data_IF_652796284918
#
_entry.id   IF_652796284918
#
_cell.length_a   1.000
_cell.length_b   1.000
_cell.length_c   1.000
_cell.angle_alpha   90.00
_cell.angle_beta   90.00
_cell.angle_gamma   90.00
#
_symmetry.space_group_name_H-M   'P 1'
#
loop_
_entity.id
_entity.type
_entity.pdbx_description
1 polymer ?
#
# COMPACT_ATOMS: atom_id res chain seq x y z
N UNK A 1 -22.54 -8.21 -26.19
CA UNK A 1 -23.08 -8.54 -24.97
C UNK A 1 -24.53 -8.34 -24.94
N UNK A 2 -25.03 -9.36 -24.45
CA UNK A 2 -26.48 -8.82 -24.51
C UNK A 2 -27.29 -8.25 -23.30
N UNK A 3 -28.09 -7.23 -23.15
CA UNK A 3 -28.43 -6.95 -22.25
C UNK A 3 -28.92 -7.38 -20.86
N UNK A 4 -29.47 -8.45 -21.32
CA UNK A 4 -30.34 -9.24 -20.00
C UNK A 4 -29.17 -9.44 -19.20
N UNK A 5 -28.16 -10.10 -19.62
CA UNK A 5 -26.79 -10.51 -18.74
C UNK A 5 -26.35 -9.22 -17.86
N UNK A 6 -26.41 -8.23 -18.06
CA UNK A 6 -25.90 -7.02 -17.52
C UNK A 6 -27.15 -6.92 -16.78
N UNK A 7 -27.84 -6.88 -16.85
CA UNK A 7 -29.45 -6.54 -16.16
C UNK A 7 -29.44 -7.88 -15.03
N UNK A 8 -28.72 -8.98 -15.48
CA UNK A 8 -28.77 -9.98 -14.33
C UNK A 8 -27.32 -10.11 -13.14
N UNK A 9 -26.40 -9.09 -13.50
CA UNK A 9 -25.59 -8.95 -13.37
C UNK A 9 -25.45 -8.06 -12.11
N UNK A 10 -26.38 -6.83 -12.40
CA UNK A 10 -26.91 -5.20 -11.97
C UNK A 10 -27.90 -6.10 -10.52
N UNK A 11 -28.77 -6.83 -10.53
CA UNK A 11 -29.20 -7.66 -9.74
C UNK A 11 -28.93 -8.43 -8.31
N UNK A 12 -27.36 -9.05 -9.39
CA UNK A 12 -26.87 -9.79 -8.03
C UNK A 12 -25.73 -8.87 -7.49
N UNK A 13 -25.46 -7.56 -8.09
CA UNK A 13 -24.80 -6.90 -7.09
C UNK A 13 -25.68 -5.83 -6.19
N UNK A 14 -26.45 -5.92 -6.77
CA UNK A 14 -27.81 -5.18 -5.57
C UNK A 14 -28.22 -6.07 -4.47
N UNK A 15 -28.06 -7.19 -4.66
CA UNK A 15 -28.63 -8.55 -3.82
C UNK A 15 -27.36 -8.91 -2.59
N UNK A 16 -25.82 -8.47 -3.41
CA UNK A 16 -24.71 -8.41 -2.86
C UNK A 16 -24.51 -7.56 -1.90
N UNK A 17 -24.90 -6.03 -2.25
CA UNK A 17 -24.58 -4.74 -1.80
C UNK A 17 -25.80 -4.65 -0.12
N UNK A 18 -27.09 -5.46 -0.23
CA UNK A 18 -27.94 -5.59 0.50
C UNK A 18 -27.62 -6.61 1.58
N UNK A 19 -26.79 -7.60 1.59
CA UNK A 19 -26.13 -9.04 2.56
C UNK A 19 -25.01 -9.09 2.87
N UNK A 20 -24.02 -7.54 2.30
CA UNK A 20 -22.88 -7.12 2.57
C UNK A 20 -22.48 -7.17 4.00
N UNK A 21 -23.38 -5.82 4.67
CA UNK A 21 -23.41 -5.19 6.01
C UNK A 21 -23.11 -6.75 6.47
N UNK A 22 -24.24 -8.08 6.41
CA UNK A 22 -24.72 -9.15 7.03
C UNK A 22 -23.32 -9.45 7.09
N UNK A 23 -22.36 -9.76 5.99
CA UNK A 23 -21.96 -10.74 6.06
C UNK A 23 -20.27 -10.35 6.88
N UNK A 24 -20.13 -8.70 6.68
CA UNK A 24 -19.17 -8.12 6.94
C UNK A 24 -19.40 -8.77 8.90
N UNK A 25 -20.87 -8.22 9.14
CA UNK A 25 -21.08 -8.65 10.90
C UNK A 25 -20.62 -9.82 11.60
N UNK A 26 -21.07 -10.51 10.81
CA UNK A 26 -20.70 -12.35 10.66
C UNK A 26 -19.31 -12.43 10.50
N UNK A 27 -18.33 -11.87 9.54
CA UNK A 27 -16.87 -11.61 9.88
C UNK A 27 -16.25 -11.33 10.94
N UNK A 28 -16.98 -10.22 11.32
CA UNK A 28 -16.23 -9.36 12.52
C UNK A 28 -16.09 -10.78 13.82
N UNK A 29 -17.67 -10.91 14.21
CA UNK A 29 -18.22 -11.67 15.25
C UNK A 29 -16.93 -12.69 15.07
N UNK A 30 -16.88 -13.95 13.87
CA UNK A 30 -15.54 -14.68 13.59
C UNK A 30 -13.96 -14.54 13.87
N UNK A 31 -13.78 -12.97 13.55
CA UNK A 31 -12.43 -12.64 13.50
C UNK A 31 -12.39 -12.96 15.17
N UNK A 32 -13.58 -11.72 15.74
CA UNK A 32 -13.24 -11.76 17.30
C UNK A 32 -13.59 -13.06 18.17
N UNK A 33 -14.12 -13.94 17.87
CA UNK A 33 -13.97 -15.48 18.33
C UNK A 33 -12.34 -16.23 18.81
N UNK A 34 -11.99 -15.99 17.26
CA UNK A 34 -11.05 -16.23 16.83
C UNK A 34 -9.56 -15.93 17.96
N UNK A 35 -9.59 -14.54 17.50
CA UNK A 35 -8.63 -13.91 18.72
C UNK A 35 -8.63 -14.32 19.85
N UNK A 36 -10.23 -14.40 20.87
CA UNK A 36 -10.45 -15.02 21.96
C UNK A 36 -10.04 -16.11 22.56
N UNK A 37 -10.59 -17.17 21.55
CA UNK A 37 -9.96 -18.19 21.43
C UNK A 37 -8.41 -18.43 21.79
N UNK A 38 -7.45 -17.49 20.94
CA UNK A 38 -5.91 -17.81 20.87
C UNK A 38 -5.08 -17.05 22.04
N UNK A 39 -6.00 -15.84 22.35
CA UNK A 39 -5.32 -14.87 23.03
C UNK A 39 -6.11 -14.49 24.40
N UNK A 40 -7.27 -15.06 24.81
CA UNK A 40 -8.17 -14.31 26.03
C UNK A 40 -9.28 -13.51 25.07
N UNK A 41 -10.12 -13.59 26.56
CA UNK A 41 -11.46 -12.87 26.71
C UNK A 41 -10.95 -11.31 26.54
N UNK A 42 -12.22 -10.75 25.84
CA UNK A 42 -11.97 -8.79 26.03
C UNK A 42 -12.39 -8.58 27.00
N UNK A 43 -12.95 -9.36 27.84
CA UNK A 43 -13.34 -8.42 29.40
C UNK A 43 -11.94 -8.65 30.45
N UNK A 44 -11.57 -9.76 30.39
CA UNK A 44 -10.35 -10.30 31.39
C UNK A 44 -9.23 -9.36 30.92
N UNK A 45 -9.32 -8.73 30.05
CA UNK A 45 -8.27 -8.66 29.41
C UNK A 45 -7.58 -9.59 29.10
N UNK A 46 -6.69 -9.32 27.16
CA UNK A 46 -6.21 -10.54 26.15
C UNK A 46 -4.67 -9.85 26.76
N UNK A 47 -4.35 -11.14 28.14
CA UNK A 47 -3.00 -10.70 28.84
C UNK A 47 -2.07 -11.99 28.14
N UNK A 48 -2.41 -12.57 26.92
CA UNK A 48 -1.92 -13.50 25.86
C UNK A 48 -1.22 -12.36 24.79
N UNK A 49 -2.03 -11.47 24.62
CA UNK A 49 -1.82 -10.79 23.45
C UNK A 49 -0.56 -9.79 23.38
N UNK A 50 0.84 -10.93 23.81
CA UNK A 50 1.84 -9.74 24.01
C UNK A 50 2.79 -9.19 22.79
N UNK A 51 2.33 -8.97 21.70
CA UNK A 51 3.17 -8.50 20.98
C UNK A 51 2.45 -7.20 20.84
N UNK A 52 1.07 -6.86 21.02
CA UNK A 52 0.21 -6.02 21.03
C UNK A 52 0.54 -5.33 22.56
N UNK A 53 0.38 -5.96 23.18
CA UNK A 53 1.21 -5.14 24.64
C UNK A 53 2.23 -4.09 24.30
N UNK A 54 3.16 -4.98 23.75
CA UNK A 54 4.74 -4.17 23.64
C UNK A 54 4.94 -3.69 22.98
N UNK A 55 3.70 -3.28 21.60
CA UNK A 55 3.12 -1.86 21.07
C UNK A 55 2.95 -1.05 21.67
N UNK A 56 1.63 -1.21 22.53
CA UNK A 56 1.00 0.03 23.65
C UNK A 56 1.88 0.56 24.75
N UNK A 57 2.93 -0.49 24.81
CA UNK A 57 4.11 -0.07 25.95
C UNK A 57 5.18 1.14 24.85
N UNK A 58 5.42 1.14 23.72
CA UNK A 58 5.54 2.22 23.19
C UNK A 58 5.27 3.27 23.49
N UNK A 59 5.92 4.64 24.03
CA UNK A 59 5.45 6.37 24.49
C UNK A 59 5.28 6.74 23.21
N UNK A 60 5.81 6.42 21.76
CA UNK A 60 5.48 6.76 20.77
C UNK A 60 3.79 6.95 20.06
N UNK A 61 3.96 5.64 20.37
CA UNK A 61 2.48 5.01 19.94
C UNK A 61 1.49 5.28 20.26
N UNK A 62 0.42 6.14 19.93
CA UNK A 62 -1.21 5.72 20.60
C UNK A 62 -1.81 4.80 20.24
N UNK A 63 -2.17 3.75 20.71
CA UNK A 63 -3.34 2.56 20.02
C UNK A 63 -4.47 3.07 20.15
N UNK A 64 -4.78 3.99 20.89
CA UNK A 64 -6.51 4.52 21.53
C UNK A 64 -6.94 5.39 20.60
N UNK A 65 -6.08 5.96 19.33
CA UNK A 65 -6.98 6.13 18.35
C UNK A 65 -7.20 5.52 17.13
N UNK A 66 -7.82 5.82 16.01
CA UNK A 66 -8.16 5.18 14.65
C UNK A 66 -6.37 5.80 14.24
N UNK A 67 -6.73 6.96 14.58
CA UNK A 67 -5.26 7.57 13.90
C UNK A 67 -3.81 7.58 13.82
N UNK A 68 -4.06 6.70 15.46
CA UNK A 68 -2.55 6.59 15.99
C UNK A 68 -2.52 5.25 15.65
N UNK A 69 -3.56 3.59 15.83
CA UNK A 69 -3.35 2.59 14.55
C UNK A 69 -2.91 3.04 13.62
N UNK A 70 -2.97 3.87 12.74
CA UNK A 70 -2.65 3.61 11.29
C UNK A 70 -1.55 4.03 11.84
N UNK A 71 -0.78 5.27 12.40
CA UNK A 71 0.49 5.59 12.39
C UNK A 71 0.95 4.98 12.77
N UNK A 72 1.18 3.61 14.01
CA UNK A 72 1.67 2.99 14.54
C UNK A 72 1.92 1.55 13.61
N UNK A 73 0.75 1.10 12.68
CA UNK A 73 1.12 0.15 11.70
C UNK A 73 2.05 0.71 10.54
N UNK A 74 1.82 1.79 9.97
CA UNK A 74 2.92 2.08 8.85
C UNK A 74 4.17 2.13 9.19
N UNK A 75 4.33 3.20 10.68
CA UNK A 75 5.81 3.55 10.87
C UNK A 75 6.37 2.00 11.76
N UNK A 76 5.56 1.50 12.04
CA UNK A 76 6.57 0.80 13.08
C UNK A 76 5.65 -1.03 12.09
N UNK A 77 5.18 -1.20 12.21
CA UNK A 77 4.50 -2.56 11.16
C UNK A 77 5.62 -2.72 9.38
N UNK A 78 4.92 -1.40 8.81
CA UNK A 78 5.52 -1.62 7.55
C UNK A 78 7.22 -1.04 7.17
N UNK A 79 7.52 0.12 7.76
CA UNK A 79 8.76 0.62 7.94
C UNK A 79 9.76 0.60 8.99
N UNK A 80 9.49 -0.51 9.99
CA UNK A 80 10.45 -0.74 10.83
C UNK A 80 11.42 -1.60 10.46
N UNK A 81 12.38 -1.06 10.86
CA UNK A 81 13.96 -1.63 11.02
C UNK A 81 14.10 -2.87 11.97
N UNK A 82 13.05 -2.77 12.92
CA UNK A 82 13.61 -3.51 14.91
C UNK A 82 12.76 -4.99 14.27
N UNK A 83 12.86 -5.64 14.82
CA UNK A 83 12.42 -6.98 14.75
C UNK A 83 11.06 -6.93 16.36
N UNK A 84 10.23 -5.59 15.45
CA UNK A 84 8.58 -6.00 16.30
C UNK A 84 8.07 -7.12 15.95
N UNK A 85 7.44 -7.77 17.27
CA UNK A 85 6.56 -9.13 16.23
C UNK A 85 5.56 -8.04 16.00
N UNK A 86 4.19 -8.66 14.61
CA UNK A 86 3.20 -8.95 14.63
C UNK A 86 2.35 -8.56 14.96
N UNK A 87 1.68 -7.39 15.77
CA UNK A 87 0.74 -7.68 16.29
C UNK A 87 -0.91 -8.47 16.13
N UNK A 88 -1.41 -9.17 17.15
CA UNK A 88 -2.04 -10.32 17.14
C UNK A 88 -3.30 -9.87 16.53
N UNK A 89 -4.02 -8.78 15.89
CA UNK A 89 -5.13 -8.41 15.63
C UNK A 89 -4.82 -8.27 14.06
N UNK A 90 -3.29 -8.56 13.91
CA UNK A 90 -3.25 -8.47 12.28
C UNK A 90 -2.80 -10.16 11.95
N UNK A 91 -3.08 -10.91 12.67
CA UNK A 91 -2.36 -12.31 12.62
C UNK A 91 -3.10 -13.10 10.92
N UNK A 92 -4.32 -12.85 10.79
CA UNK A 92 -4.80 -13.13 9.44
C UNK A 92 -4.38 -12.34 8.65
N UNK A 93 -3.90 -11.30 8.29
CA UNK A 93 -3.32 -10.40 7.15
C UNK A 93 -1.55 -10.63 7.30
N UNK A 94 -1.06 -11.59 8.17
CA UNK A 94 0.45 -11.60 8.07
C UNK A 94 1.59 -11.74 6.69
N UNK A 95 1.08 -12.38 6.05
CA UNK A 95 1.42 -12.99 4.65
C UNK A 95 1.34 -11.02 3.40
N UNK A 96 0.19 -10.58 3.70
CA UNK A 96 -0.34 -9.00 3.20
C UNK A 96 0.70 -8.46 3.66
N UNK A 97 0.97 -8.28 4.55
CA UNK A 97 1.67 -7.21 5.64
C UNK A 97 3.19 -7.32 4.92
N UNK A 98 3.61 -8.45 5.16
CA UNK A 98 4.72 -8.46 4.53
C UNK A 98 5.07 -8.63 3.37
N UNK A 99 4.61 -8.92 2.41
CA UNK A 99 4.51 -8.34 0.97
C UNK A 99 4.38 -6.38 1.13
N UNK A 100 3.58 -6.14 1.70
CA UNK A 100 3.63 -4.42 1.83
C UNK A 100 5.12 -3.86 2.20
N UNK A 101 5.57 -4.73 3.21
CA UNK A 101 6.98 -4.61 3.87
C UNK A 101 8.03 -4.21 2.60
N UNK A 102 8.32 -5.41 1.99
CA UNK A 102 9.27 -6.21 0.58
C UNK A 102 8.71 -5.11 -0.16
N UNK A 103 7.33 -4.58 -0.81
CA UNK A 103 7.57 -3.31 -1.42
C UNK A 103 7.53 -2.68 -1.50
N UNK A 104 7.69 -1.45 -0.08
CA UNK A 104 7.96 -0.41 0.46
C UNK A 104 9.06 -0.39 0.33
N UNK A 105 9.97 -1.34 0.71
CA UNK A 105 11.79 -1.25 0.77
C UNK A 105 12.14 -1.17 -0.32
N UNK A 106 11.22 -2.28 -1.85
CA UNK A 106 12.03 -2.33 -3.21
C UNK A 106 11.78 -1.25 -3.71
N UNK A 107 10.31 -0.68 -3.53
CA UNK A 107 10.38 1.05 -3.97
C UNK A 107 10.93 1.83 -3.72
N UNK A 108 11.78 2.08 -2.07
CA UNK A 108 12.49 2.94 -1.97
C UNK A 108 14.09 2.93 -2.06
N UNK A 109 14.02 1.90 -2.49
CA UNK A 109 15.86 0.69 -3.36
C UNK A 109 15.31 1.76 -4.79
N UNK A 110 14.82 0.96 -5.41
CA UNK A 110 14.08 1.11 -6.73
C UNK A 110 14.39 2.60 -7.37
N UNK A 111 13.31 3.25 -6.53
CA UNK A 111 13.04 4.84 -7.18
C UNK A 111 14.75 5.81 -6.88
N UNK A 112 15.29 5.16 -5.82
CA UNK A 112 16.68 6.14 -5.44
C UNK A 112 17.79 5.81 -6.46
N UNK A 113 17.47 4.25 -6.81
CA UNK A 113 18.52 3.81 -7.85
C UNK A 113 18.53 4.51 -9.27
N UNK A 114 17.15 4.59 -9.64
CA UNK A 114 16.62 5.27 -10.76
C UNK A 114 16.76 6.69 -10.96
N UNK A 115 16.84 7.50 -9.96
CA UNK A 115 17.28 9.10 -9.47
C UNK A 115 18.73 8.78 -9.57
N UNK A 116 19.51 8.03 -9.37
CA UNK A 116 21.15 8.05 -9.64
C UNK A 116 21.38 7.80 -11.03
N UNK A 117 20.32 6.61 -11.72
CA UNK A 117 20.71 6.42 -13.23
C UNK A 117 20.18 8.19 -13.93
N UNK A 118 18.91 8.47 -13.75
CA UNK A 118 19.02 9.84 -14.14
C UNK A 118 19.77 10.65 -14.08
N UNK A 119 20.40 11.30 -12.90
CA UNK A 119 21.56 11.93 -12.25
C UNK A 119 22.80 11.34 -13.04
N UNK A 120 23.36 10.07 -13.31
CA UNK A 120 24.15 9.72 -14.40
C UNK A 120 24.36 9.83 -15.99
N UNK A 121 22.98 9.84 -15.94
CA UNK A 121 23.19 10.33 -17.75
C UNK A 121 22.83 11.58 -17.88
N UNK A 122 22.71 12.65 -16.89
CA UNK A 122 22.37 13.97 -17.25
C UNK A 122 20.90 14.55 -17.55
N UNK A 123 19.86 13.32 -17.10
CA UNK A 123 18.25 13.98 -17.62
C UNK A 123 17.69 13.94 -16.44
N UNK A 124 16.30 14.34 -16.57
CA UNK A 124 15.50 14.78 -15.90
C UNK A 124 14.97 13.76 -15.03
N UNK A 125 14.39 13.49 -14.16
CA UNK A 125 13.24 12.41 -13.07
C UNK A 125 12.29 11.93 -14.00
N UNK A 126 11.84 12.65 -15.06
CA UNK A 126 10.36 12.80 -16.12
C UNK A 126 10.71 11.72 -17.02
N UNK A 127 12.08 11.62 -17.26
CA UNK A 127 11.69 10.85 -18.36
C UNK A 127 11.98 9.08 -18.30
N UNK A 128 11.25 8.92 -17.05
CA UNK A 128 11.34 7.33 -16.28
C UNK A 128 10.00 6.61 -17.01
N UNK A 129 9.00 7.76 -17.18
CA UNK A 129 7.83 7.28 -17.43
C UNK A 129 7.52 7.15 -19.07
N UNK A 130 8.90 7.12 -19.91
CA UNK A 130 8.73 6.50 -21.15
C UNK A 130 8.52 5.11 -21.59
N UNK A 131 7.92 4.80 -22.83
CA UNK A 131 7.51 3.48 -23.04
C UNK A 131 8.88 2.81 -23.62
N UNK A 132 10.02 3.36 -23.92
CA UNK A 132 11.14 3.01 -24.21
C UNK A 132 12.16 2.73 -23.26
N UNK A 133 11.97 3.11 -22.13
CA UNK A 133 12.45 2.53 -20.98
C UNK A 133 11.80 1.08 -20.27
N UNK A 134 10.56 0.79 -20.97
CA UNK A 134 9.96 0.03 -20.01
C UNK A 134 10.73 -1.68 -19.34
N UNK A 135 11.38 -1.89 -20.34
CA UNK A 135 11.77 -3.00 -20.66
C UNK A 135 12.91 -3.13 -19.43
N UNK A 136 13.67 -2.06 -19.29
CA UNK A 136 15.35 -2.18 -18.59
C UNK A 136 14.32 -1.65 -17.13
N UNK A 137 13.51 -0.80 -17.03
CA UNK A 137 12.56 -0.27 -16.05
C UNK A 137 11.94 -1.87 -14.76
N UNK A 138 11.50 -2.48 -15.99
CA UNK A 138 10.88 -3.98 -15.83
C UNK A 138 12.16 -4.66 -14.91
N UNK A 139 13.40 -5.04 -15.72
CA UNK A 139 14.16 -5.70 -15.08
C UNK A 139 14.86 -5.36 -13.67
N UNK A 140 14.84 -4.04 -13.70
CA UNK A 140 15.76 -3.34 -12.41
C UNK A 140 14.37 -3.76 -11.06
N UNK A 141 13.26 -4.00 -11.44
CA UNK A 141 12.02 -4.31 -10.42
C UNK A 141 12.13 -5.72 -10.23
N UNK A 142 12.37 -6.77 -11.74
CA UNK A 142 12.70 -7.66 -11.37
C UNK A 142 13.90 -8.53 -10.27
N UNK A 143 14.78 -7.78 -10.72
CA UNK A 143 16.50 -7.72 -10.39
C UNK A 143 15.89 -7.63 -8.14
N UNK A 144 15.17 -6.30 -7.73
CA UNK A 144 15.42 -6.06 -6.58
C UNK A 144 14.26 -6.54 -5.98
N UNK A 145 12.86 -7.69 -6.78
CA UNK A 145 12.31 -8.32 -5.88
C UNK A 145 12.19 -9.99 -6.04
N UNK A 146 13.89 -9.93 -6.38
CA UNK A 146 13.96 -11.35 -6.09
C UNK A 146 14.07 -12.20 -4.65
N UNK A 147 14.12 -12.97 -4.60
CA UNK A 147 14.25 -13.85 -3.17
C UNK A 147 15.99 -13.35 -2.78
N UNK A 148 16.39 -13.55 -3.49
CA UNK A 148 18.40 -13.35 -3.25
C UNK A 148 18.29 -11.90 -4.10
N UNK A 149 18.36 -10.77 -3.16
CA UNK A 149 19.19 -9.40 -4.32
C UNK A 149 20.87 -9.78 -4.32
N UNK A 150 20.89 -10.35 -5.82
CA UNK A 150 22.64 -10.39 -6.11
C UNK A 150 22.59 -8.75 -6.62
N UNK A 151 24.09 -8.33 -5.98
CA UNK A 151 24.28 -6.58 -6.41
C UNK A 151 25.40 -6.50 -7.57
N UNK A 152 25.20 -7.55 -8.68
CA UNK A 152 25.81 -7.45 -9.92
C UNK A 152 24.85 -7.20 -10.61
N UNK A 153 23.68 -8.18 -10.34
CA UNK A 153 23.02 -7.96 -11.51
C UNK A 153 21.27 -6.89 -10.98
N UNK A 154 21.57 -5.76 -10.37
CA UNK A 154 20.89 -4.45 -9.71
C UNK A 154 22.17 -3.61 -10.36
N UNK A 155 23.30 -3.63 -10.01
CA UNK A 155 24.16 -2.88 -11.08
C UNK A 155 24.19 -3.07 -12.43
N UNK A 156 24.26 -4.00 -13.13
CA UNK A 156 24.03 -4.23 -14.81
C UNK A 156 22.53 -3.54 -15.32
N UNK A 157 21.55 -4.24 -14.45
CA UNK A 157 20.29 -3.41 -14.82
C UNK A 157 19.73 -1.56 -14.69
N UNK A 158 20.81 -1.10 -13.36
CA UNK A 158 20.88 0.06 -13.37
C UNK A 158 21.96 1.11 -14.41
N UNK A 159 22.84 0.46 -15.06
CA UNK A 159 23.71 1.02 -16.02
C UNK A 159 22.64 0.80 -17.50
N UNK A 160 22.31 -0.31 -17.80
CA UNK A 160 21.77 -0.11 -19.02
C UNK A 160 20.25 0.38 -18.79
N UNK A 161 19.72 0.81 -17.74
CA UNK A 161 18.86 2.06 -17.54
C UNK A 161 19.27 3.27 -17.99
N UNK A 162 20.58 4.01 -17.16
CA UNK A 162 21.06 4.95 -17.64
C UNK A 162 21.52 5.07 -19.06
N UNK A 163 22.50 4.00 -19.28
CA UNK A 163 22.68 3.59 -20.70
C UNK A 163 21.49 4.33 -21.57
N UNK A 164 20.02 3.51 -22.16
CA UNK A 164 18.92 4.24 -22.43
C UNK A 164 18.63 5.15 -22.21
N UNK A 165 18.57 5.80 -21.20
CA UNK A 165 18.42 7.52 -20.61
C UNK A 165 19.76 8.23 -21.46
N UNK A 166 20.59 8.18 -21.37
CA UNK A 166 22.08 8.68 -22.12
C UNK A 166 22.12 8.75 -23.88
N UNK A 167 21.92 9.92 -24.25
CA UNK A 167 22.44 9.70 -25.39
C UNK A 167 23.92 9.89 -25.83
N UNK A 168 24.50 9.57 -25.00
CA UNK A 168 25.98 9.90 -24.40
C UNK A 168 27.09 9.13 -23.71
N UNK A 169 28.03 9.32 -23.00
CA UNK A 169 29.10 8.53 -22.16
C UNK A 169 28.25 8.92 -20.36
N UNK A 170 28.38 7.64 -19.62
CA UNK A 170 27.74 7.54 -18.49
C UNK A 170 29.13 7.40 -17.42
N UNK A 171 28.85 7.85 -16.41
CA UNK A 171 30.16 7.74 -15.16
C UNK A 171 29.54 6.47 -14.77
N UNK A 172 29.48 5.18 -15.29
CA UNK A 172 29.87 3.56 -14.99
C UNK A 172 30.40 3.66 -13.71
N UNK A 173 31.30 4.16 -12.70
CA UNK A 173 32.25 3.87 -11.70
C UNK A 173 31.59 4.81 -10.98
N UNK A 174 30.91 5.84 -11.08
CA UNK A 174 29.97 6.53 -10.16
C UNK A 174 28.56 5.82 -10.03
N UNK A 175 28.12 5.44 -11.11
CA UNK A 175 27.10 5.17 -10.51
C UNK A 175 27.05 3.72 -10.02
N UNK A 176 27.95 3.20 -10.06
CA UNK A 176 28.29 1.23 -9.59
C UNK A 176 28.20 2.01 -7.92
N UNK A 177 28.69 2.76 -7.56
CA UNK A 177 29.36 3.06 -6.23
C UNK A 177 28.26 3.57 -5.78
N UNK A 178 26.80 4.54 -6.18
CA UNK A 178 25.80 4.84 -5.25
C UNK A 178 24.35 4.03 -5.64
N UNK A 179 24.40 2.80 -6.38
CA UNK A 179 23.63 1.44 -6.54
C UNK A 179 24.26 0.82 -5.67
N UNK A 180 25.59 0.36 -4.93
CA UNK A 180 25.97 -0.35 -3.98
C UNK A 180 25.53 0.26 -2.79
N UNK A 181 25.94 1.96 -2.63
CA UNK A 181 25.89 2.41 -1.37
C UNK A 181 23.86 2.33 -0.55
N UNK A 182 23.31 2.61 -1.76
CA UNK A 182 21.57 2.40 -1.95
C UNK A 182 21.54 0.87 -1.65
N UNK A 183 21.98 -0.08 -1.80
CA UNK A 183 21.78 -1.36 -1.60
C UNK A 183 21.64 -1.79 0.32
N UNK A 184 23.18 -1.04 0.71
CA UNK A 184 23.28 -1.16 1.75
C UNK A 184 23.10 0.04 2.87
N UNK A 185 21.91 0.75 2.32
CA UNK A 185 21.21 1.72 3.20
C UNK A 185 22.18 2.68 3.79
N UNK A 186 23.46 3.13 3.16
CA UNK A 186 23.96 3.90 3.70
C UNK A 186 23.34 5.49 2.66
N UNK A 187 23.16 5.30 1.85
CA UNK A 187 23.03 6.47 0.27
C UNK A 187 21.78 7.21 1.27
N UNK A 188 22.14 8.73 1.04
CA UNK A 188 21.42 9.68 1.19
C UNK A 188 20.03 9.86 0.30
N UNK A 189 19.86 9.46 -0.61
CA UNK A 189 18.68 9.21 -1.30
C UNK A 189 17.75 8.65 -0.75
N UNK A 190 18.29 7.28 -0.45
CA UNK A 190 17.73 5.98 -0.70
C UNK A 190 16.75 6.32 1.26
N UNK A 191 17.52 6.84 2.05
CA UNK A 191 16.61 7.70 3.19
C UNK A 191 15.73 8.29 2.75
N UNK A 192 15.84 9.41 2.04
CA UNK A 192 14.82 10.61 1.76
C UNK A 192 13.89 9.66 1.44
N UNK A 193 13.79 9.04 -0.15
CA UNK A 193 12.88 8.03 -0.55
C UNK A 193 12.05 7.13 0.37
N UNK A 194 12.53 6.38 0.80
CA UNK A 194 12.33 5.84 2.45
C UNK A 194 11.70 6.45 2.84
N UNK A 195 11.49 7.94 3.49
CA UNK A 195 11.18 8.87 4.59
C UNK A 195 9.68 9.30 3.18
N UNK A 196 9.73 9.00 1.92
CA UNK A 196 8.48 9.84 1.26
C UNK A 196 7.92 8.08 1.23
N UNK A 197 8.40 7.40 1.05
CA UNK A 197 7.19 5.92 0.79
C UNK A 197 6.61 5.58 2.10
N UNK A 198 7.31 6.02 3.24
CA UNK A 198 6.62 5.84 4.82
C UNK A 198 5.97 7.08 4.95
N UNK A 199 5.41 7.93 4.21
CA UNK A 199 4.70 9.32 4.20
C UNK A 199 4.11 9.46 3.42
N UNK A 200 3.86 8.47 2.01
CA UNK A 200 2.56 8.26 1.20
C UNK A 200 1.58 7.46 1.81
N UNK A 201 2.04 6.19 2.72
CA UNK A 201 2.21 4.94 2.71
C UNK A 201 0.81 5.63 4.47
N UNK A 202 1.27 6.21 4.86
CA UNK A 202 0.58 7.34 5.81
C UNK A 202 -0.07 8.43 5.26
N UNK A 203 -0.26 9.13 4.42
CA UNK A 203 -1.43 9.83 3.66
C UNK A 203 -2.89 8.58 2.97
N UNK A 204 -2.08 8.18 2.51
CA UNK A 204 -3.10 7.14 1.94
C UNK A 204 -4.28 6.09 3.10
N UNK A 205 -3.42 5.80 4.22
CA UNK A 205 -4.05 4.94 5.21
C UNK A 205 -4.97 6.42 5.90
N UNK A 206 -4.60 7.24 6.36
CA UNK A 206 -5.48 8.64 6.87
C UNK A 206 -6.30 8.79 6.25
N UNK A 207 -6.74 8.36 4.51
CA UNK A 207 -7.15 9.13 3.66
C UNK A 207 -8.52 8.78 3.81
N UNK A 208 -9.65 9.62 4.59
CA UNK A 208 -11.25 9.43 4.57
C UNK A 208 -11.73 9.46 3.43
N UNK A 209 -12.33 8.38 3.75
CA UNK A 209 -13.88 7.99 2.39
C UNK A 209 -14.69 9.47 2.42
N UNK A 210 -14.83 9.94 1.57
CA UNK A 210 -15.85 11.30 1.37
C UNK A 210 -17.01 9.93 0.99
N UNK A 211 -17.65 10.37 1.90
CA UNK A 211 -19.26 10.26 1.59
C UNK A 211 -20.03 8.99 2.25
N UNK A 212 -19.71 8.24 3.08
CA UNK A 212 -20.67 7.18 4.11
C UNK A 212 -21.04 8.13 4.69
N UNK A 213 -22.14 8.52 4.61
CA UNK A 213 -23.54 8.71 5.52
C UNK A 213 -23.86 7.35 5.61
N UNK A 214 -23.72 6.69 6.84
CA UNK A 214 -23.94 5.51 7.66
C UNK A 214 -25.25 4.36 6.77
N UNK A 215 -26.05 4.64 5.81
CA UNK A 215 -27.13 4.31 5.03
C UNK A 215 -25.63 3.69 3.72
N UNK A 216 -25.84 2.30 3.98
CA UNK A 216 -25.35 1.48 2.73
C UNK A 216 -26.35 0.84 2.15
N UNK A 217 -26.69 1.74 1.26
CA UNK A 217 -27.70 1.98 0.41
C UNK A 217 -27.45 3.01 -0.88
N UNK A 218 -26.57 2.66 -1.67
CA UNK A 218 -26.85 3.46 -2.78
C UNK A 218 -27.72 4.58 -3.16
N UNK A 219 -27.60 5.82 -3.01
CA UNK A 219 -29.10 6.60 -3.20
C UNK A 219 -29.82 6.46 -4.94
N UNK A 220 -28.99 5.96 -5.56
CA UNK A 220 -29.69 5.88 -7.25
C UNK A 220 -28.84 5.13 -7.96
N UNK A 221 -29.47 3.86 -7.94
CA UNK A 221 -29.43 2.76 -9.25
C UNK A 221 -29.62 3.38 -10.66
N UNK A 222 -28.54 3.65 -11.39
CA UNK A 222 -28.64 4.57 -13.06
C UNK A 222 -28.91 3.33 -14.21
N UNK A 223 -29.88 2.71 -14.86
CA UNK A 223 -29.34 1.79 -15.46
C UNK A 223 -28.99 2.57 -16.90
N UNK A 224 -28.17 1.92 -17.13
CA UNK A 224 -27.08 2.11 -18.63
C UNK A 224 -28.02 2.83 -20.00
N UNK A 225 -29.36 3.35 -20.42
CA UNK A 225 -30.17 3.09 -21.31
C UNK A 225 -29.88 4.79 -20.98
N UNK A 226 -29.33 5.40 -20.51
CA UNK A 226 -29.73 7.36 -20.78
C UNK A 226 -28.40 7.63 -21.48
N UNK A 227 -27.84 7.05 -22.16
CA UNK A 227 -26.34 7.34 -22.94
C UNK A 227 -27.02 8.30 -24.02
N UNK A 228 -27.64 9.42 -24.01
CA UNK A 228 -28.05 10.46 -24.53
C UNK A 228 -27.23 12.07 -24.29
N UNK A 229 -26.66 12.06 -23.77
CA UNK A 229 -25.60 13.23 -23.85
C UNK A 229 -25.94 13.79 -22.48
N UNK A 230 -25.17 13.48 -21.50
CA UNK A 230 -24.55 14.37 -20.35
C UNK A 230 -23.29 13.12 -19.64
N UNK A 231 -22.85 13.54 -19.54
CA UNK A 231 -21.40 12.91 -18.11
C UNK A 231 -21.52 11.35 -17.52
N UNK A 232 -20.58 10.53 -18.36
CA UNK A 232 -20.76 8.98 -17.64
C UNK A 232 -20.84 9.27 -15.88
N UNK A 233 -22.23 8.50 -15.24
CA UNK A 233 -22.00 7.91 -14.47
C UNK A 233 -22.53 6.28 -14.18
N UNK A 234 -21.66 5.72 -14.38
CA UNK A 234 -21.76 4.02 -13.79
C UNK A 234 -21.36 4.41 -12.54
N UNK A 235 -21.97 3.76 -11.47
CA UNK A 235 -22.32 3.27 -10.32
C UNK A 235 -21.23 1.86 -10.20
N UNK A 236 -20.19 2.38 -10.70
CA UNK A 236 -18.97 1.02 -10.69
C UNK A 236 -18.17 1.44 -9.86
N UNK A 237 -17.40 0.49 -8.30
CA UNK A 237 -16.84 1.01 -7.77
C UNK A 237 -16.14 2.12 -7.52
N UNK A 238 -17.18 3.59 -7.64
CA UNK A 238 -16.17 4.57 -7.58
C UNK A 238 -15.19 5.09 -6.90
N UNK A 239 -15.61 5.07 -5.67
CA UNK A 239 -14.67 5.12 -4.54
C UNK A 239 -12.98 4.97 -4.82
N UNK A 240 -13.42 2.85 -5.13
CA UNK A 240 -12.01 2.21 -4.70
C UNK A 240 -11.19 2.72 -6.49
N UNK A 241 -11.93 3.33 -7.08
CA UNK A 241 -10.74 3.38 -8.45
C UNK A 241 -10.89 4.97 -8.20
N UNK A 242 -11.19 5.94 -7.60
CA UNK A 242 -11.17 7.29 -7.00
C UNK A 242 -9.89 7.27 -6.41
N UNK A 243 -10.06 6.35 -4.98
CA UNK A 243 -9.26 5.87 -4.11
C UNK A 243 -7.69 5.73 -4.89
N UNK A 244 -7.85 4.81 -5.70
CA UNK A 244 -6.55 4.29 -6.49
C UNK A 244 -6.02 4.97 -7.36
N UNK A 245 -7.19 5.92 -8.55
CA UNK A 245 -6.18 6.83 -9.07
C UNK A 245 -6.04 7.72 -8.30
N UNK A 246 -6.84 8.13 -6.97
CA UNK A 246 -5.43 8.99 -6.33
C UNK A 246 -4.17 8.69 -6.00
N UNK A 247 -4.49 7.58 -5.19
CA UNK A 247 -2.87 7.41 -5.05
C UNK A 247 -1.90 7.05 -5.69
N UNK A 248 -2.69 6.79 -6.75
CA UNK A 248 -1.57 6.84 -8.36
C UNK A 248 -0.84 8.20 -8.12
N UNK A 249 -1.72 9.35 -8.58
CA UNK A 249 -1.70 10.16 -8.23
C UNK A 249 -0.56 11.02 -7.12
N UNK A 250 -0.86 10.69 -6.03
CA UNK A 250 -0.08 10.83 -4.43
C UNK A 250 1.54 10.02 -4.76
N UNK A 251 1.55 8.90 -4.79
CA UNK A 251 2.56 8.22 -5.53
C UNK A 251 3.37 9.33 -6.57
N UNK A 252 3.37 9.63 -7.76
CA UNK A 252 3.93 10.53 -8.41
C UNK A 252 4.31 11.77 -8.07
N UNK A 253 3.10 12.31 -6.73
CA UNK A 253 3.53 13.75 -6.18
C UNK A 253 5.12 13.77 -5.29
N UNK A 254 4.93 12.35 -4.36
CA UNK A 254 5.92 12.11 -3.61
C UNK A 254 7.34 11.42 -4.36
N UNK A 255 6.96 11.74 -5.53
CA UNK A 255 8.38 11.17 -6.56
C UNK A 255 8.67 9.56 -6.59
N UNK A 256 7.58 8.73 -6.29
CA UNK A 256 7.48 7.09 -6.35
C UNK A 256 6.98 6.37 -7.63
N UNK A 257 6.78 7.28 -8.71
CA UNK A 257 6.27 7.11 -9.95
C UNK A 257 7.04 5.64 -10.53
N UNK A 258 7.90 5.76 -10.58
CA UNK A 258 8.59 3.98 -11.05
C UNK A 258 7.73 2.95 -10.66
N UNK A 259 7.08 2.93 -9.28
CA UNK A 259 6.44 1.98 -8.57
C UNK A 259 5.46 2.35 -8.21
N UNK A 260 4.58 3.31 -8.71
CA UNK A 260 3.71 4.16 -8.94
C UNK A 260 2.45 3.31 -8.55
N UNK A 261 1.86 2.61 -9.56
CA UNK A 261 1.08 1.24 -9.78
C UNK A 261 1.01 0.41 -8.88
N UNK A 262 2.43 -0.22 -8.70
CA UNK A 262 2.31 -1.37 -7.37
C UNK A 262 1.53 -0.87 -6.00
N UNK A 263 2.54 0.22 -5.86
CA UNK A 263 2.25 1.06 -4.54
C UNK A 263 0.78 1.83 -4.38
N UNK A 264 0.03 1.54 -5.25
CA UNK A 264 -0.88 2.24 -5.25
C UNK A 264 -1.90 1.83 -4.78
N UNK A 265 -1.96 0.02 -5.34
CA UNK A 265 -3.10 -0.75 -4.79
C UNK A 265 -2.61 -1.46 -3.74
N UNK A 266 -1.57 -1.65 -3.00
CA UNK A 266 -1.10 -2.17 -1.89
C UNK A 266 -1.62 -1.42 -0.70
N UNK A 267 -0.99 0.11 -1.60
CA UNK A 267 -1.40 1.00 -0.03
C UNK A 267 -2.80 1.22 0.37
N UNK A 268 -4.03 1.21 -0.96
CA UNK A 268 -5.12 1.10 -0.74
C UNK A 268 -5.55 -0.50 0.26
N UNK A 269 -4.95 -1.42 -0.11
CA UNK A 269 -5.64 -2.67 0.87
C UNK A 269 -5.23 -2.56 2.51
N UNK A 270 -3.66 -1.54 2.16
CA UNK A 270 -3.00 -1.44 3.87
C UNK A 270 -4.54 -1.15 4.80
N UNK A 271 -4.44 0.22 4.08
CA UNK A 271 -5.97 1.24 4.77
C UNK A 271 -7.19 0.18 4.64
N UNK A 272 -7.33 -0.63 4.03
CA UNK A 272 -8.56 -1.44 4.69
C UNK A 272 -8.47 -2.54 5.88
N UNK A 273 -7.03 -3.03 5.79
CA UNK A 273 -6.60 -3.59 6.31
C UNK A 273 -6.67 -3.05 8.28
N UNK A 274 -6.41 -1.74 8.11
CA UNK A 274 -6.10 -1.33 9.27
C UNK A 274 -7.48 -0.60 9.57
N UNK A 275 -8.41 -0.27 8.45
CA UNK A 275 -9.97 -0.02 8.92
C UNK A 275 -10.22 -1.13 9.33
N UNK A 276 -10.26 -2.83 8.84
CA UNK A 276 -10.95 -3.68 9.79
C UNK A 276 -10.36 -4.11 11.16
N UNK A 277 -9.14 -3.98 11.08
CA UNK A 277 -8.74 -4.18 12.55
C UNK A 277 -9.46 -3.02 13.76
N UNK A 278 -9.37 -1.46 13.52
CA UNK A 278 -9.78 -0.67 13.93
C UNK A 278 -11.36 -0.94 13.93
N UNK A 279 -11.94 -1.60 13.14
CA UNK A 279 -13.65 -1.96 13.26
C UNK A 279 -13.44 -2.90 14.21
N UNK A 280 -12.65 -4.24 13.80
CA UNK A 280 -13.03 -4.86 14.54
C UNK A 280 -12.64 -5.27 16.26
N UNK A 281 -11.53 -4.43 16.22
CA UNK A 281 -11.10 -4.31 17.79
C UNK A 281 -10.93 -3.19 18.37
N UNK A 282 -10.39 -2.15 17.53
CA UNK A 282 -10.30 -0.85 18.23
C UNK A 282 -11.29 -0.32 19.64
N UNK A 283 -12.14 -0.37 19.35
CA UNK A 283 -13.26 -0.14 20.38
C UNK A 283 -12.97 -0.35 21.49
N UNK A 284 -13.02 -1.83 22.07
CA UNK A 284 -13.08 -2.60 22.80
C UNK A 284 -11.66 -3.07 23.88
N UNK A 285 -10.98 -3.17 22.28
CA UNK A 285 -9.19 -4.25 22.89
C UNK A 285 -8.10 -2.84 22.88
N UNK A 286 -8.45 -1.81 21.80
CA UNK A 286 -7.09 -1.39 21.49
C UNK A 286 -7.16 -0.05 22.78
N UNK A 287 -8.29 0.21 23.37
CA UNK A 287 -8.60 1.08 24.46
C UNK A 287 -8.65 0.72 25.90
N UNK A 288 -8.12 -0.52 26.47
CA UNK A 288 -8.33 -1.92 27.30
C UNK A 288 -6.84 -1.86 27.40
N UNK A 289 -5.63 -1.86 26.11
CA UNK A 289 -4.25 -1.90 26.60
C UNK A 289 -4.05 -0.30 26.64
#
# INVERSE_FOLDING_TARGET
MKKVSVCEVDLLNAKLAQIAPFIKAQGSEYERGRFEEAFGSFDVGCENALAMQAWSGVETVDLKTKAGLIKATVENLVFSNAKMDLPEVYLMDMDFIMRVRRLATVTGVGNAIAIHCCSAAKVGVGCLTGTELQVDKERLVLALTAERIEESDVVECALRLSKGLAGGDVDEGGLKGRVLETLKGTDAVAKLIAKRTQSFFLNVAERERKGVEESGIPVTLRSGLMDGGREKGGVENVEVDEIEEWSLKEAVRFGLGLFGEELGGEAVKLRAVVENAWEVFGEVYLEKL
#
